data_IF_681934344759
#
_entry.id   IF_681934344759
#
_cell.length_a   1.000
_cell.length_b   1.000
_cell.length_c   1.000
_cell.angle_alpha   90.00
_cell.angle_beta   90.00
_cell.angle_gamma   90.00
#
_symmetry.space_group_name_H-M   'P 1'
#
loop_
_entity.id
_entity.type
_entity.pdbx_description
1 polymer ?
#
# COMPACT_ATOMS: atom_id res chain seq x y z
N UNK A 1 15.44 18.32 -41.43
CA UNK A 1 14.75 17.12 -40.65
C UNK A 1 14.68 17.62 -39.26
N UNK A 2 13.36 17.78 -38.65
CA UNK A 2 12.74 18.44 -37.80
C UNK A 2 13.36 17.19 -36.77
N UNK A 3 14.13 18.08 -35.59
CA UNK A 3 14.70 17.51 -33.88
C UNK A 3 13.26 17.31 -33.80
N UNK A 4 12.90 15.83 -33.70
CA UNK A 4 11.83 15.14 -32.37
C UNK A 4 12.16 15.13 -31.21
N UNK A 5 11.79 16.24 -30.71
CA UNK A 5 11.56 16.77 -29.49
C UNK A 5 11.54 15.30 -28.86
N UNK A 6 12.42 14.95 -28.00
CA UNK A 6 11.77 13.54 -27.30
C UNK A 6 10.79 13.88 -26.25
N UNK A 7 9.86 12.67 -25.96
CA UNK A 7 8.52 12.94 -25.27
C UNK A 7 8.40 13.09 -23.97
N UNK A 8 8.48 14.23 -23.38
CA UNK A 8 8.85 14.08 -21.68
C UNK A 8 7.44 13.23 -21.10
N UNK A 9 8.03 12.48 -20.34
CA UNK A 9 7.64 11.37 -19.78
C UNK A 9 7.34 11.14 -17.93
N UNK A 10 6.48 12.11 -17.17
CA UNK A 10 6.97 11.74 -16.16
C UNK A 10 6.35 10.68 -15.20
N UNK A 11 6.40 10.01 -14.58
CA UNK A 11 6.31 9.23 -13.08
C UNK A 11 5.80 9.55 -11.99
N UNK A 12 4.99 9.55 -11.00
CA UNK A 12 4.55 9.94 -9.93
C UNK A 12 4.84 8.59 -8.80
N UNK A 13 5.82 8.54 -7.95
CA UNK A 13 5.98 7.53 -7.46
C UNK A 13 7.03 6.45 -7.86
N UNK A 14 8.10 6.40 -7.07
CA UNK A 14 9.33 5.75 -7.23
C UNK A 14 9.40 4.31 -5.58
N UNK A 15 8.07 3.51 -6.17
CA UNK A 15 8.18 2.66 -5.59
C UNK A 15 8.44 1.12 -6.76
N UNK A 16 7.78 0.30 -6.55
CA UNK A 16 8.43 -1.15 -7.35
C UNK A 16 7.01 -1.26 -8.58
N UNK A 17 5.91 -0.28 -9.29
CA UNK A 17 5.53 -0.08 -9.90
C UNK A 17 6.10 1.16 -10.82
N UNK A 18 7.22 2.31 -9.89
CA UNK A 18 7.39 3.55 -10.82
C UNK A 18 9.15 2.52 -11.32
N UNK A 19 9.44 1.96 -10.07
CA UNK A 19 10.89 1.53 -10.42
C UNK A 19 10.93 0.80 -11.93
N UNK A 20 9.75 -0.11 -12.19
CA UNK A 20 9.24 -0.63 -13.14
C UNK A 20 9.04 -0.20 -14.69
N UNK A 21 8.53 0.95 -14.47
CA UNK A 21 8.00 1.85 -15.39
C UNK A 21 9.37 2.30 -15.66
N UNK A 22 10.03 3.34 -14.94
CA UNK A 22 10.83 4.00 -15.62
C UNK A 22 11.83 3.15 -15.95
N UNK A 23 12.53 1.92 -15.50
CA UNK A 23 13.20 1.46 -15.84
C UNK A 23 12.86 0.65 -17.93
N UNK A 24 11.53 0.36 -18.15
CA UNK A 24 10.96 0.09 -19.15
C UNK A 24 10.87 0.91 -20.29
N UNK A 25 10.81 2.56 -19.58
CA UNK A 25 10.75 3.60 -20.92
C UNK A 25 12.55 3.76 -21.03
N UNK A 26 13.29 3.54 -20.22
CA UNK A 26 14.99 3.89 -20.50
C UNK A 26 15.20 2.25 -20.71
N UNK A 27 14.97 1.28 -20.87
CA UNK A 27 15.23 0.07 -21.92
C UNK A 27 15.00 0.78 -23.72
N UNK A 28 13.60 1.40 -23.63
CA UNK A 28 13.32 1.75 -25.14
C UNK A 28 13.94 3.26 -25.48
N UNK A 29 15.38 3.51 -24.71
CA UNK A 29 16.11 4.82 -25.64
C UNK A 29 15.04 5.96 -24.70
N UNK A 30 14.42 6.06 -23.20
CA UNK A 30 13.79 7.49 -23.25
C UNK A 30 14.48 7.72 -22.08
N UNK A 31 14.15 8.88 -21.48
CA UNK A 31 14.48 9.66 -20.56
C UNK A 31 13.64 10.12 -19.62
N UNK A 32 13.17 9.37 -18.65
CA UNK A 32 11.91 9.23 -18.10
C UNK A 32 12.40 10.24 -16.50
N UNK A 33 10.84 11.15 -15.96
CA UNK A 33 11.22 12.07 -15.04
C UNK A 33 10.79 11.15 -13.98
N UNK A 34 11.19 10.54 -12.63
CA UNK A 34 10.51 10.10 -11.91
C UNK A 34 10.45 11.21 -10.22
N UNK A 35 9.10 11.27 -9.72
CA UNK A 35 8.75 12.12 -8.87
C UNK A 35 8.43 11.25 -7.54
N UNK A 36 9.06 11.60 -6.23
CA UNK A 36 8.68 10.39 -5.30
C UNK A 36 8.75 11.49 -4.00
N UNK A 37 7.82 11.34 -2.69
CA UNK A 37 7.98 11.70 -1.83
C UNK A 37 9.27 11.10 -1.05
N UNK A 38 9.53 10.22 -0.98
CA UNK A 38 10.50 9.90 -0.38
C UNK A 38 11.72 10.07 -0.40
N UNK A 39 12.66 9.87 0.08
CA UNK A 39 14.38 10.03 -0.07
C UNK A 39 14.74 9.40 -0.83
N UNK A 40 14.72 7.78 -0.70
CA UNK A 40 15.09 6.70 -1.87
C UNK A 40 14.10 6.10 -2.56
N UNK A 41 14.37 5.86 -3.67
CA UNK A 41 13.28 5.04 -4.04
C UNK A 41 13.18 3.42 -3.57
N UNK A 42 11.72 2.84 -3.41
CA UNK A 42 11.24 1.28 -2.99
C UNK A 42 9.81 1.60 -2.55
N UNK A 43 9.19 2.87 -2.37
CA UNK A 43 7.93 2.94 -1.97
C UNK A 43 7.67 2.77 -0.48
N UNK A 44 6.70 1.73 -0.27
CA UNK A 44 6.57 1.93 1.57
C UNK A 44 6.72 -0.03 1.78
N UNK A 45 6.69 -1.03 0.14
CA UNK A 45 6.67 -2.57 0.81
C UNK A 45 8.13 -2.75 0.74
N UNK A 46 9.19 -1.76 0.27
CA UNK A 46 10.53 -2.29 0.48
C UNK A 46 11.10 -0.70 0.32
N UNK A 47 10.82 0.27 1.58
CA UNK A 47 10.84 1.57 2.26
C UNK A 47 12.30 1.07 2.65
N UNK A 48 13.51 1.68 2.20
CA UNK A 48 14.65 2.17 2.52
C UNK A 48 14.77 2.36 4.36
N UNK A 49 15.59 2.04 4.97
CA UNK A 49 16.01 2.87 6.02
C UNK A 49 16.77 4.14 5.41
N UNK A 50 16.71 5.06 6.90
CA UNK A 50 17.84 6.07 6.59
C UNK A 50 19.30 6.00 6.79
N UNK A 51 20.14 6.83 6.40
CA UNK A 51 21.81 6.73 6.21
C UNK A 51 22.24 6.00 7.30
N UNK A 52 23.41 5.06 7.88
CA UNK A 52 23.62 4.64 8.85
C UNK A 52 22.90 3.80 9.95
N UNK A 53 21.67 3.17 9.45
CA UNK A 53 20.98 2.16 10.00
C UNK A 53 21.58 0.74 9.77
N UNK A 54 22.05 -0.37 10.30
CA UNK A 54 22.78 -1.40 10.47
C UNK A 54 21.83 -2.64 10.07
N UNK A 55 20.40 -2.83 9.88
CA UNK A 55 19.66 -3.89 9.62
C UNK A 55 19.86 -4.21 8.10
N UNK A 56 20.07 -5.93 8.07
CA UNK A 56 20.48 -5.95 6.62
C UNK A 56 19.14 -6.31 5.76
N UNK A 57 18.89 -6.37 4.70
CA UNK A 57 17.78 -6.42 3.90
C UNK A 57 16.83 -7.76 4.14
N UNK A 58 17.26 -8.75 4.50
CA UNK A 58 17.20 -10.08 5.61
C UNK A 58 16.06 -9.84 6.54
N UNK A 59 16.32 -9.07 7.30
CA UNK A 59 15.95 -8.57 8.58
C UNK A 59 14.97 -7.47 8.26
N UNK A 60 14.67 -6.46 6.92
CA UNK A 60 13.97 -5.60 6.94
C UNK A 60 12.74 -6.11 5.93
N UNK A 61 13.28 -6.86 5.32
CA UNK A 61 11.98 -7.69 4.00
C UNK A 61 11.83 -9.34 3.59
N UNK A 62 12.54 -9.75 4.66
CA UNK A 62 12.32 -11.28 5.21
C UNK A 62 12.73 -12.15 3.86
N UNK A 63 11.51 -12.91 3.26
CA UNK A 63 11.74 -13.60 2.10
C UNK A 63 11.82 -12.80 0.95
N UNK A 64 10.92 -11.43 1.06
CA UNK A 64 11.46 -10.65 -0.23
C UNK A 64 12.62 -9.84 -0.18
N UNK A 65 13.77 -9.65 0.30
CA UNK A 65 15.08 -9.57 0.64
C UNK A 65 15.66 -9.05 -0.88
N UNK A 66 15.66 -10.37 -1.73
CA UNK A 66 16.51 -10.39 -2.88
C UNK A 66 15.96 -9.56 -3.97
N UNK A 67 14.19 -9.23 -3.57
CA UNK A 67 13.63 -8.83 -5.25
C UNK A 67 13.91 -7.31 -4.57
N UNK A 68 14.03 -7.04 -3.39
CA UNK A 68 13.75 -5.49 -2.86
C UNK A 68 15.52 -5.35 -3.36
N UNK A 69 16.65 -5.42 -3.15
CA UNK A 69 17.69 -5.35 -3.39
C UNK A 69 17.95 -5.25 -4.81
N UNK A 70 17.27 -6.12 -6.08
CA UNK A 70 17.19 -6.50 -7.35
C UNK A 70 16.68 -4.74 -7.57
N UNK A 71 15.34 -4.30 -7.25
CA UNK A 71 14.90 -3.27 -7.63
C UNK A 71 15.55 -1.87 -7.11
N UNK A 72 16.32 -2.26 -6.10
CA UNK A 72 17.04 -0.71 -5.14
C UNK A 72 18.09 -0.35 -6.24
N UNK A 73 19.04 -1.93 -6.72
CA UNK A 73 20.20 -1.59 -7.29
C UNK A 73 19.66 -0.93 -8.99
N UNK A 74 18.59 -1.85 -9.33
CA UNK A 74 18.46 -1.60 -10.80
C UNK A 74 18.13 0.63 -10.77
N UNK A 75 16.87 0.79 -9.98
CA UNK A 75 16.90 2.36 -9.91
C UNK A 75 18.20 3.16 -9.79
N UNK A 76 18.96 2.62 -8.53
CA UNK A 76 20.05 3.39 -8.37
C UNK A 76 20.89 3.73 -9.42
N UNK A 77 21.40 2.05 -10.41
CA UNK A 77 22.11 2.41 -11.70
C UNK A 77 21.52 3.20 -12.23
N UNK A 78 20.46 3.15 -12.84
CA UNK A 78 19.64 3.92 -13.97
C UNK A 78 19.51 5.17 -13.68
N UNK A 79 19.74 5.68 -12.23
CA UNK A 79 19.95 7.32 -11.80
C UNK A 79 20.95 7.73 -11.89
N UNK A 80 22.60 6.94 -11.25
CA UNK A 80 23.73 7.33 -11.32
C UNK A 80 24.15 7.51 -12.98
N UNK A 81 24.01 6.41 -13.73
CA UNK A 81 24.20 6.83 -14.90
C UNK A 81 23.65 7.34 -15.93
N UNK A 82 23.00 8.29 -15.38
CA UNK A 82 21.89 9.76 -15.82
C UNK A 82 21.16 9.27 -16.40
N UNK A 83 20.28 8.22 -16.76
CA UNK A 83 19.44 7.81 -17.53
C UNK A 83 18.17 8.18 -17.51
N UNK A 84 17.83 8.36 -16.12
CA UNK A 84 16.65 8.96 -15.99
C UNK A 84 16.53 10.25 -14.65
N UNK A 85 15.88 11.54 -14.94
CA UNK A 85 15.66 12.31 -13.90
C UNK A 85 15.24 11.73 -12.63
N UNK A 86 15.46 11.52 -11.45
CA UNK A 86 14.84 11.18 -10.09
C UNK A 86 14.87 12.54 -9.22
N UNK A 87 13.37 13.40 -8.92
CA UNK A 87 13.09 14.51 -8.39
C UNK A 87 12.83 13.54 -6.71
N UNK A 88 13.79 12.75 -6.14
CA UNK A 88 13.47 13.03 -4.82
C UNK A 88 12.57 13.74 -3.72
N UNK A 89 11.93 13.51 -2.47
CA UNK A 89 11.77 14.30 -1.58
C UNK A 89 10.70 15.60 -2.37
N UNK A 90 9.89 15.35 -3.10
CA UNK A 90 9.28 15.98 -3.88
C UNK A 90 7.72 15.41 -4.26
N UNK A 91 6.74 16.50 -3.91
CA UNK A 91 5.20 15.60 -3.63
C UNK A 91 4.44 16.50 -4.80
N UNK A 92 3.56 15.93 -6.10
CA UNK A 92 2.84 17.00 -6.30
C UNK A 92 1.94 17.04 -5.99
N UNK A 93 1.47 18.36 -5.80
CA UNK A 93 0.51 18.59 -5.04
C UNK A 93 -0.64 19.04 -5.96
N UNK A 94 -0.70 19.25 -7.04
CA UNK A 94 -1.42 19.83 -8.33
C UNK A 94 -1.38 19.47 -9.77
N UNK A 95 -1.90 18.80 -10.44
CA UNK A 95 -2.09 18.07 -12.16
C UNK A 95 -2.98 19.22 -13.38
N UNK A 96 -3.00 20.71 -12.98
CA UNK A 96 -3.64 20.97 -14.48
C UNK A 96 -3.02 21.14 -15.91
N UNK A 97 -3.69 20.38 -16.77
CA UNK A 97 -3.88 20.70 -18.26
C UNK A 97 -1.91 20.45 -18.49
N UNK A 98 -2.02 19.09 -18.23
CA UNK A 98 -0.49 18.62 -18.65
C UNK A 98 0.42 19.18 -18.05
N UNK A 99 0.57 19.49 -16.87
CA UNK A 99 1.50 20.45 -15.76
C UNK A 99 1.31 19.35 -14.38
N UNK A 100 2.09 19.26 -14.10
CA UNK A 100 2.50 19.04 -12.91
C UNK A 100 2.93 20.35 -11.11
N UNK A 101 2.74 20.58 -10.30
CA UNK A 101 3.29 21.44 -9.77
C UNK A 101 3.73 20.45 -8.55
N UNK A 102 4.72 20.57 -8.16
CA UNK A 102 5.46 20.15 -7.51
C UNK A 102 6.49 20.70 -6.22
N UNK A 103 5.84 19.98 -4.92
CA UNK A 103 6.51 21.00 -4.38
C UNK A 103 7.72 20.24 -3.59
N UNK A 104 8.78 20.56 -3.62
CA UNK A 104 10.42 20.14 -2.77
C UNK A 104 10.74 21.11 -2.40
N UNK A 105 11.74 20.80 -1.49
CA UNK A 105 12.82 21.42 -0.62
C UNK A 105 13.01 23.25 -0.75
N UNK A 106 13.53 23.77 -2.22
CA UNK A 106 13.25 24.90 -2.50
C UNK A 106 12.23 25.60 -2.99
N UNK A 107 10.83 24.82 -2.33
CA UNK A 107 9.51 25.01 -2.76
C UNK A 107 8.86 24.58 -3.90
N UNK A 108 7.72 24.91 -4.32
CA UNK A 108 6.70 24.65 -5.38
C UNK A 108 7.00 25.36 -6.92
N UNK A 109 7.61 23.81 -7.80
CA UNK A 109 8.07 24.28 -9.05
C UNK A 109 7.21 23.82 -10.03
N UNK A 110 6.80 23.98 -11.58
CA UNK A 110 5.99 23.27 -12.77
C UNK A 110 6.95 22.20 -13.38
N UNK A 111 6.59 21.23 -13.67
CA UNK A 111 6.80 20.44 -14.61
C UNK A 111 5.93 19.91 -15.04
N UNK A 112 6.35 19.83 -16.25
CA UNK A 112 5.23 19.63 -17.90
C UNK A 112 5.84 18.33 -18.32
N UNK A 113 4.35 18.03 -18.80
CA UNK A 113 4.46 16.44 -19.32
C UNK A 113 3.54 16.48 -20.79
N UNK A 114 4.16 15.77 -21.31
CA UNK A 114 3.52 15.26 -22.70
C UNK A 114 2.96 13.51 -21.94
N UNK A 115 3.59 13.03 -21.42
CA UNK A 115 2.66 11.50 -20.55
C UNK A 115 2.91 11.13 -19.18
N UNK A 116 1.74 10.81 -18.61
CA UNK A 116 1.94 10.50 -17.08
C UNK A 116 1.78 9.55 -17.07
N UNK A 117 2.53 8.90 -15.75
CA UNK A 117 2.67 7.45 -15.30
C UNK A 117 2.21 7.77 -13.84
N UNK A 118 1.26 7.43 -12.75
CA UNK A 118 0.48 7.23 -11.46
C UNK A 118 1.29 6.44 -10.95
N UNK A 119 2.33 6.12 -10.52
CA UNK A 119 2.08 4.83 -9.61
C UNK A 119 2.35 5.45 -8.43
N UNK A 120 1.16 6.16 -7.19
CA UNK A 120 0.90 6.54 -6.33
C UNK A 120 0.80 5.54 -5.15
N UNK A 121 0.57 4.18 -5.37
CA UNK A 121 0.54 3.23 -4.25
C UNK A 121 -0.89 3.29 -3.68
N UNK A 122 -0.94 3.10 -1.97
CA UNK A 122 -1.81 2.99 -1.62
C UNK A 122 -1.36 3.35 0.45
N UNK A 123 -2.19 4.07 0.37
CA UNK A 123 -2.10 3.88 2.10
C UNK A 123 -2.77 2.83 3.13
N UNK A 124 -2.60 3.16 4.15
CA UNK A 124 -3.65 2.15 5.38
C UNK A 124 -4.96 2.64 5.49
N UNK A 125 -5.83 1.51 4.78
CA UNK A 125 -7.11 1.70 5.24
C UNK A 125 -7.66 1.21 6.52
N UNK A 126 -8.15 2.06 7.34
CA UNK A 126 -8.80 2.41 8.50
C UNK A 126 -10.32 2.61 8.61
N UNK A 127 -10.90 2.39 9.56
CA UNK A 127 -12.21 2.32 9.93
C UNK A 127 -12.67 2.76 11.43
N UNK A 128 -13.35 3.79 11.78
CA UNK A 128 -13.44 4.18 13.01
C UNK A 128 -13.74 3.17 14.34
N UNK A 129 -13.72 3.06 15.19
CA UNK A 129 -13.84 2.41 16.60
C UNK A 129 -14.22 3.38 17.53
N UNK A 130 -14.91 3.29 18.81
CA UNK A 130 -15.29 4.43 19.51
C UNK A 130 -13.65 4.47 20.23
N UNK A 131 -13.21 5.34 20.50
CA UNK A 131 -12.19 6.22 20.80
C UNK A 131 -10.69 6.18 19.99
N UNK A 132 -11.02 5.41 19.31
CA UNK A 132 -9.77 5.54 17.92
C UNK A 132 -8.72 6.97 17.95
N UNK A 133 -9.42 7.84 17.72
CA UNK A 133 -8.63 9.17 18.25
C UNK A 133 -7.98 8.96 19.22
N UNK A 134 -7.66 8.50 20.20
CA UNK A 134 -7.17 8.30 21.29
C UNK A 134 -5.22 8.43 20.90
N UNK A 135 -4.74 9.10 21.84
CA UNK A 135 -3.22 8.95 21.48
C UNK A 135 -2.53 7.42 21.90
N UNK A 136 -1.90 7.22 21.47
CA UNK A 136 -1.22 5.44 20.91
C UNK A 136 -2.29 4.58 20.32
N UNK A 137 -3.13 4.77 19.30
CA UNK A 137 -3.89 4.67 18.54
C UNK A 137 -3.08 5.07 17.00
N UNK A 138 -2.69 4.02 16.23
CA UNK A 138 -1.75 4.21 15.30
C UNK A 138 -2.39 3.21 14.33
N UNK A 139 -1.92 3.41 12.95
CA UNK A 139 -2.28 2.52 11.41
C UNK A 139 -1.83 1.19 11.20
N UNK A 140 -2.06 -0.05 10.99
CA UNK A 140 -0.87 -1.25 11.08
C UNK A 140 0.10 -0.96 10.29
N UNK A 141 0.24 0.03 9.13
CA UNK A 141 1.18 0.16 8.27
C UNK A 141 2.14 1.57 8.81
N UNK A 142 1.76 2.30 9.42
CA UNK A 142 2.81 3.23 10.13
C UNK A 142 2.95 2.30 11.62
N UNK A 143 2.88 1.37 12.23
CA UNK A 143 3.68 0.55 13.00
C UNK A 143 4.45 -0.52 12.52
N UNK A 144 4.10 -0.86 11.17
CA UNK A 144 5.31 -1.33 10.15
C UNK A 144 6.13 -0.56 9.69
N UNK A 145 6.46 0.56 9.26
CA UNK A 145 6.99 1.67 9.21
C UNK A 145 8.24 2.23 10.40
N UNK A 146 7.61 2.26 11.55
CA UNK A 146 8.18 2.25 12.59
C UNK A 146 8.96 0.99 13.01
N UNK A 147 8.55 -0.31 12.61
CA UNK A 147 9.57 -1.48 12.84
C UNK A 147 10.85 -1.41 12.10
N UNK A 148 10.23 -1.55 10.78
CA UNK A 148 11.15 -1.44 9.24
C UNK A 148 12.15 -0.78 9.49
N UNK A 149 11.96 1.23 9.07
CA UNK A 149 12.61 1.86 8.99
C UNK A 149 13.62 2.79 10.21
N UNK A 150 13.04 2.20 11.42
CA UNK A 150 13.14 3.09 12.72
C UNK A 150 13.83 2.08 13.76
N UNK A 151 13.04 0.81 13.53
CA UNK A 151 13.27 -0.23 14.36
C UNK A 151 12.35 -0.61 15.88
N UNK A 152 11.71 0.44 15.66
CA UNK A 152 10.78 0.98 17.06
C UNK A 152 9.53 -0.07 17.02
N UNK A 153 9.18 -0.65 18.59
CA UNK A 153 7.71 -0.80 18.70
C UNK A 153 7.27 0.35 19.05
N UNK A 154 6.33 0.87 19.02
CA UNK A 154 5.26 2.35 19.27
C UNK A 154 4.61 1.80 20.70
N UNK A 155 4.86 0.78 21.06
CA UNK A 155 4.10 0.62 22.54
C UNK A 155 5.17 -0.50 23.29
N UNK A 156 4.98 -0.77 24.84
CA UNK A 156 5.04 -1.66 25.40
C UNK A 156 4.11 -2.57 25.57
N UNK A 157 3.55 -2.71 25.81
CA UNK A 157 1.88 -3.82 25.06
C UNK A 157 1.30 -3.34 24.02
N UNK A 158 1.04 -4.12 23.26
CA UNK A 158 0.66 -3.85 21.96
C UNK A 158 -0.67 -5.33 21.94
N UNK A 159 -1.92 -4.19 21.21
CA UNK A 159 -2.84 -4.89 20.47
C UNK A 159 -3.38 -4.64 19.20
N UNK A 160 -3.38 -5.96 18.29
CA UNK A 160 -3.82 -5.25 16.35
C UNK A 160 -4.77 -5.77 16.54
N UNK A 161 -6.13 -4.49 15.86
CA UNK A 161 -7.33 -4.87 15.44
C UNK A 161 -7.58 -4.74 13.84
N UNK A 162 -8.29 -5.04 13.32
CA UNK A 162 -8.62 -4.82 12.29
C UNK A 162 -9.21 -6.16 11.29
N UNK A 163 -8.61 -5.98 9.93
CA UNK A 163 -8.59 -7.67 9.42
C UNK A 163 -7.87 -7.59 8.47
N UNK A 164 -7.77 -8.86 7.90
CA UNK A 164 -6.82 -9.33 6.33
C UNK A 164 -5.14 -9.33 6.81
N UNK A 165 -4.34 -9.92 5.82
CA UNK A 165 -3.25 -10.08 5.60
C UNK A 165 -1.80 -9.15 6.81
N UNK A 166 -2.31 -7.94 6.27
CA UNK A 166 -1.42 -7.03 7.10
C UNK A 166 -1.03 -7.21 8.26
N UNK A 167 -2.50 -7.21 8.86
CA UNK A 167 -2.85 -7.53 10.44
C UNK A 167 -1.89 -8.41 11.19
N UNK A 168 -1.82 -9.75 10.36
CA UNK A 168 -0.93 -11.58 10.50
C UNK A 168 0.48 -10.69 10.49
N UNK A 169 0.82 -10.27 9.16
CA UNK A 169 2.00 -9.48 8.67
C UNK A 169 2.50 -9.06 10.00
N UNK A 170 2.29 -8.14 10.34
CA UNK A 170 2.86 -7.08 11.36
C UNK A 170 2.93 -7.46 13.04
N UNK A 171 1.62 -7.81 13.00
CA UNK A 171 1.86 -9.10 13.94
C UNK A 171 2.78 -10.09 14.54
N UNK A 172 2.87 -10.67 13.71
CA UNK A 172 4.18 -11.65 13.25
C UNK A 172 5.33 -11.19 13.36
N UNK A 173 5.46 -9.46 12.49
CA UNK A 173 6.82 -9.28 12.45
C UNK A 173 7.32 -8.48 14.17
N UNK A 174 5.87 -8.29 14.35
CA UNK A 174 6.39 -7.20 16.09
C UNK A 174 7.14 -8.68 17.30
N UNK A 175 6.09 -9.61 17.21
CA UNK A 175 6.75 -10.92 18.04
C UNK A 175 7.88 -11.34 17.90
N UNK A 176 7.89 -11.70 16.28
CA UNK A 176 9.64 -11.92 15.81
C UNK A 176 10.87 -10.56 16.40
N UNK A 177 10.15 -9.88 16.50
CA UNK A 177 11.13 -8.53 16.96
C UNK A 177 11.06 -8.64 18.94
N UNK A 178 10.98 -9.78 18.91
CA UNK A 178 10.28 -9.46 20.73
C UNK A 178 9.44 -8.32 21.44
N UNK A 179 8.61 -7.82 20.45
CA UNK A 179 7.81 -6.70 21.56
C UNK A 179 6.57 -7.64 21.82
N UNK A 180 5.96 -7.17 22.95
CA UNK A 180 4.92 -7.77 23.65
C UNK A 180 3.82 -7.38 23.35
N UNK A 181 3.06 -8.49 22.18
CA UNK A 181 2.02 -8.24 21.13
C UNK A 181 1.05 -9.39 22.37
N UNK A 182 -0.22 -8.60 23.15
CA UNK A 182 -1.01 -8.81 23.89
C UNK A 182 -2.15 -9.90 22.63
N UNK A 183 -3.03 -9.35 21.80
CA UNK A 183 -3.41 -9.94 21.19
C UNK A 183 -3.68 -9.27 19.70
N UNK A 184 -4.28 -10.05 18.63
CA UNK A 184 -4.70 -9.67 17.33
C UNK A 184 -5.79 -10.06 16.91
N UNK A 185 -6.10 -9.28 16.79
CA UNK A 185 -7.88 -9.01 16.75
C UNK A 185 -8.52 -8.98 15.35
N UNK A 186 -8.84 -10.11 14.72
CA UNK A 186 -9.26 -10.15 13.37
C UNK A 186 -10.99 -9.87 13.56
N UNK A 187 -11.87 -8.89 12.78
CA UNK A 187 -13.00 -8.85 12.51
C UNK A 187 -13.43 -10.12 11.84
N UNK A 188 -12.91 -10.61 10.87
CA UNK A 188 -12.83 -11.50 9.88
C UNK A 188 -13.02 -13.17 10.77
N UNK A 189 -14.64 -13.40 10.41
CA UNK A 189 -14.71 -14.66 10.86
C UNK A 189 -14.22 -15.70 10.63
N UNK A 190 -13.55 -17.13 11.27
CA UNK A 190 -13.09 -18.33 10.16
C UNK A 190 -14.27 -18.83 9.38
N UNK A 191 -15.38 -18.66 9.27
CA UNK A 191 -15.97 -18.61 8.26
C UNK A 191 -16.26 -17.79 6.74
N UNK A 192 -15.82 -16.75 6.62
CA UNK A 192 -15.37 -15.70 6.17
C UNK A 192 -14.21 -15.75 5.36
N UNK A 193 -13.04 -16.35 6.40
CA UNK A 193 -11.81 -16.89 5.63
C UNK A 193 -11.60 -17.89 4.68
N UNK A 194 -12.72 -18.94 4.86
CA UNK A 194 -12.97 -19.58 4.06
C UNK A 194 -13.39 -19.87 2.92
N UNK A 195 -13.95 -18.82 2.37
CA UNK A 195 -15.01 -18.17 1.64
C UNK A 195 -13.84 -17.32 0.56
N UNK A 196 -12.58 -17.19 1.35
CA UNK A 196 -11.40 -16.81 0.04
C UNK A 196 -10.46 -17.89 -0.72
N UNK A 197 -10.71 -19.21 -0.24
CA UNK A 197 -10.02 -20.43 -0.73
C UNK A 197 -9.51 -20.19 -1.67
N UNK A 198 -10.62 -21.36 -2.29
CA UNK A 198 -10.23 -20.70 -4.05
C UNK A 198 -9.54 -19.74 -5.01
N UNK A 199 -9.52 -18.77 -4.06
CA UNK A 199 -9.31 -17.23 -4.91
C UNK A 199 -7.56 -16.87 -4.24
N UNK A 200 -7.44 -17.81 -3.01
CA UNK A 200 -6.24 -18.20 -2.53
C UNK A 200 -5.34 -19.31 -3.19
N UNK A 201 -6.13 -20.01 -3.59
CA UNK A 201 -5.27 -21.01 -4.36
C UNK A 201 -4.60 -21.09 -5.58
N UNK A 202 -4.81 -19.69 -6.13
CA UNK A 202 -3.87 -18.94 -6.99
C UNK A 202 -2.55 -18.67 -6.65
N UNK A 203 -2.45 -18.41 -5.77
CA UNK A 203 -0.64 -18.65 -4.60
C UNK A 203 -0.78 -19.11 -3.79
N UNK A 204 -0.68 -20.58 -3.67
CA UNK A 204 -0.60 -21.57 -2.31
C UNK A 204 0.52 -21.19 -1.36
N UNK A 205 1.76 -20.70 -2.32
CA UNK A 205 3.01 -20.78 -1.49
C UNK A 205 2.88 -19.77 -1.09
N UNK A 206 2.36 -18.26 -1.11
CA UNK A 206 2.14 -16.88 -0.21
C UNK A 206 0.71 -17.20 0.32
N UNK A 207 -0.76 -18.42 0.46
CA UNK A 207 -1.33 -18.58 1.26
C UNK A 207 -0.56 -19.57 2.78
N UNK A 208 0.26 -20.42 2.31
CA UNK A 208 0.66 -20.77 3.12
C UNK A 208 2.08 -19.91 4.05
N UNK A 209 2.67 -19.01 3.31
CA UNK A 209 3.21 -18.33 4.39
C UNK A 209 2.35 -17.33 5.33
N UNK A 210 0.99 -17.56 4.74
CA UNK A 210 -0.01 -16.33 5.99
C UNK A 210 -0.23 -17.49 6.95
N UNK A 211 -0.58 -18.53 6.44
CA UNK A 211 -0.74 -19.51 7.69
C UNK A 211 0.22 -19.90 8.84
N UNK A 212 1.67 -20.19 8.26
CA UNK A 212 2.61 -20.08 9.32
C UNK A 212 2.71 -19.09 9.96
N UNK A 213 2.55 -17.62 9.30
CA UNK A 213 2.55 -16.35 10.07
C UNK A 213 1.53 -16.35 11.20
N UNK A 214 0.30 -16.75 10.77
CA UNK A 214 -0.81 -16.84 11.84
C UNK A 214 -0.19 -17.95 13.03
N UNK A 215 0.13 -19.12 12.46
CA UNK A 215 0.46 -19.75 13.54
C UNK A 215 1.90 -19.88 14.67
N UNK A 216 2.56 -18.56 14.20
CA UNK A 216 3.68 -18.26 15.12
C UNK A 216 2.89 -17.02 15.98
N UNK A 217 1.58 -16.54 15.70
CA UNK A 217 1.34 -15.63 16.90
C UNK A 217 0.14 -16.53 17.95
N UNK A 218 -0.13 -18.14 17.64
CA UNK A 218 -0.67 -18.70 18.29
C UNK A 218 -1.77 -18.45 19.11
N UNK A 219 -2.01 -18.38 20.43
CA UNK A 219 -3.28 -18.28 20.82
C UNK A 219 -3.55 -16.83 21.50
N UNK A 220 -2.55 -15.54 20.55
CA UNK A 220 -2.93 -14.41 20.55
C UNK A 220 -3.40 -13.90 19.79
N UNK A 221 -3.77 -15.02 18.31
CA UNK A 221 -4.71 -14.40 17.02
C UNK A 221 -6.11 -14.87 17.35
N UNK A 222 -6.50 -13.99 17.49
CA UNK A 222 -8.47 -13.67 17.73
C UNK A 222 -9.10 -13.47 16.42
N UNK A 223 -9.95 -14.93 15.88
CA UNK A 223 -10.87 -14.47 14.79
C UNK A 223 -12.01 -14.20 15.04
N UNK A 224 -12.93 -13.44 14.02
CA UNK A 224 -14.47 -13.00 13.82
C UNK A 224 -14.91 -12.29 15.58
N UNK A 225 -14.26 -11.24 15.78
CA UNK A 225 -14.31 -10.82 16.92
C UNK A 225 -14.89 -9.16 16.36
N UNK A 226 -15.63 -8.80 17.51
CA UNK A 226 -16.54 -7.78 17.45
C UNK A 226 -15.70 -6.81 18.38
N UNK A 227 -15.40 -5.54 18.09
CA UNK A 227 -14.91 -4.40 18.61
C UNK A 227 -16.00 -3.79 19.01
N UNK A 228 -15.69 -3.20 20.60
CA UNK A 228 -16.33 -2.53 21.24
C UNK A 228 -15.84 -0.89 21.72
N UNK A 229 -14.95 -0.66 21.99
CA UNK A 229 -14.21 0.62 22.80
C UNK A 229 -12.71 0.51 23.16
N UNK A 230 -12.31 1.48 22.35
CA UNK A 230 -10.85 1.41 22.72
C UNK A 230 -10.81 2.79 24.26
N UNK A 231 -10.65 1.78 25.14
CA UNK A 231 -10.17 2.98 26.55
C UNK A 231 -9.27 3.47 26.42
N UNK A 232 -8.83 4.92 27.05
CA UNK A 232 -8.17 6.14 26.87
C UNK A 232 -8.21 6.87 28.14
N UNK A 233 -7.00 7.25 29.16
CA UNK A 233 -6.76 8.34 29.57
C UNK A 233 -6.33 9.39 29.26
N UNK A 234 -6.08 10.41 30.55
CA UNK A 234 -4.96 11.47 29.71
C UNK A 234 -3.84 10.93 29.32
N UNK A 235 -3.43 9.81 29.64
CA UNK A 235 -2.16 9.49 29.05
C UNK A 235 -1.95 8.58 27.94
N UNK A 236 -3.27 8.19 27.37
CA UNK A 236 -3.42 7.64 25.69
C UNK A 236 -4.26 6.25 26.35
N UNK A 237 -3.85 5.33 24.98
CA UNK A 237 -4.78 3.98 25.50
C UNK A 237 -4.47 3.35 26.89
N UNK A 238 -5.70 2.64 27.03
CA UNK A 238 -5.13 2.03 28.34
C UNK A 238 -5.55 0.37 28.09
N UNK A 239 -6.49 0.40 27.38
CA UNK A 239 -7.35 -0.84 26.67
C UNK A 239 -7.92 -1.48 25.65
N UNK A 240 -8.26 -1.99 25.23
CA UNK A 240 -9.31 -3.20 23.98
C UNK A 240 -10.25 -3.40 25.02
N UNK A 241 -11.13 -3.06 24.77
CA UNK A 241 -12.87 -4.00 25.23
C UNK A 241 -13.50 -4.49 23.62
N UNK A 242 -13.60 -5.93 23.76
CA UNK A 242 -13.60 -6.39 22.43
C UNK A 242 -15.13 -7.85 23.04
N UNK A 243 -15.54 -8.11 22.19
CA UNK A 243 -16.07 -9.79 22.58
C UNK A 243 -15.44 -10.51 21.38
N UNK A 244 -15.17 -11.90 21.97
CA UNK A 244 -14.69 -13.58 20.90
C UNK A 244 -15.73 -13.86 20.29
N UNK A 245 -15.59 -14.29 19.33
CA UNK A 245 -16.56 -15.02 18.87
C UNK A 245 -17.66 -15.93 18.90
N UNK A 246 -17.64 -15.83 20.72
CA UNK A 246 -18.89 -16.67 21.22
C UNK A 246 -19.67 -15.41 22.01
N UNK A 247 -18.81 -14.38 21.52
CA UNK A 247 -19.96 -13.24 22.38
C UNK A 247 -19.53 -13.21 23.38
N UNK A 248 -18.67 -13.71 24.17
CA UNK A 248 -17.79 -13.63 25.58
C UNK A 248 -16.90 -11.90 25.48
N UNK A 249 -17.85 -11.08 26.88
CA UNK A 249 -16.71 -9.70 26.67
C UNK A 249 -15.65 -9.90 27.07
N UNK A 250 -14.46 -9.66 26.62
CA UNK A 250 -12.95 -9.32 26.63
C UNK A 250 -12.42 -7.69 27.25
N UNK A 251 -11.66 -7.60 27.93
CA UNK A 251 -10.65 -6.44 28.25
C UNK A 251 -9.74 -7.01 27.94
N UNK A 252 -8.66 -6.08 27.09
CA UNK A 252 -7.29 -6.57 27.14
C UNK A 252 -6.32 -5.01 26.98
N UNK A 253 -5.63 -5.08 28.34
CA UNK A 253 -4.85 -3.56 28.46
C UNK A 253 -3.67 -3.31 27.63
N UNK A 254 -3.44 -2.65 27.36
CA UNK A 254 -2.71 -1.88 26.12
C UNK A 254 -1.88 -0.20 25.95
N UNK A 255 -1.14 -0.32 25.74
CA UNK A 255 -0.50 1.11 25.32
C UNK A 255 -0.73 2.03 24.04
N UNK A 256 -0.53 0.63 23.44
CA UNK A 256 -0.64 0.77 22.06
C UNK A 256 -1.68 -0.07 21.01
N UNK A 257 -2.22 0.68 20.02
CA UNK A 257 -3.27 0.09 19.28
C UNK A 257 -2.80 0.08 17.66
N UNK A 258 -2.75 -1.25 16.72
CA UNK A 258 -2.87 -1.04 15.54
C UNK A 258 -3.34 -1.58 15.01
N UNK A 259 -4.12 -0.15 13.77
CA UNK A 259 -5.68 -0.62 13.46
C UNK A 259 -5.79 -0.45 12.17
N UNK A 260 -5.89 -1.24 11.33
CA UNK A 260 -6.07 -1.65 10.06
C UNK A 260 -7.36 -2.84 9.03
N UNK A 261 -7.77 -2.33 7.93
CA UNK A 261 -8.71 -3.23 7.22
C UNK A 261 -8.46 -2.89 5.84
N UNK A 262 -7.17 -3.59 5.34
CA UNK A 262 -6.68 -3.54 4.08
C UNK A 262 -6.03 -2.16 3.53
N UNK A 263 -5.29 -2.01 2.63
CA UNK A 263 -5.39 -0.66 1.90
C UNK A 263 -6.52 0.11 1.31
N UNK A 264 -6.05 1.33 1.08
CA UNK A 264 -6.68 2.35 0.47
C UNK A 264 -6.16 2.64 -1.25
N UNK A 265 -6.24 2.53 -2.11
CA UNK A 265 -5.65 3.30 -3.06
C UNK A 265 -5.73 4.44 -2.87
N UNK A 266 -4.18 5.22 -3.46
CA UNK A 266 -4.01 6.58 -3.28
C UNK A 266 -4.18 7.19 -4.51
N UNK A 267 -5.36 7.93 -4.82
CA UNK A 267 -6.64 8.21 -6.17
C UNK A 267 -6.42 9.55 -6.32
N UNK A 268 -5.85 10.68 -5.45
CA UNK A 268 -5.84 12.21 -5.29
C UNK A 268 -5.58 12.41 -6.67
N UNK A 269 -4.26 12.00 -7.63
CA UNK A 269 -3.47 12.47 -8.25
C UNK A 269 -4.46 12.23 -9.53
N UNK A 270 -4.64 11.25 -9.63
CA UNK A 270 -5.56 10.40 -10.70
C UNK A 270 -6.72 11.05 -10.69
N UNK A 271 -7.33 11.58 -10.20
CA UNK A 271 -9.02 12.70 -10.10
C UNK A 271 -8.20 13.98 -10.80
N UNK A 272 -7.25 14.18 -9.95
CA UNK A 272 -6.82 15.48 -10.39
C UNK A 272 -5.98 15.67 -11.90
N UNK A 273 -6.15 14.75 -12.04
CA UNK A 273 -5.38 14.21 -13.31
C UNK A 273 -6.91 13.93 -14.94
N UNK A 274 -7.87 14.45 -14.07
CA UNK A 274 -8.84 14.23 -14.77
C UNK A 274 -9.66 12.41 -15.57
N UNK A 275 -9.32 11.66 -14.56
CA UNK A 275 -9.25 10.13 -14.75
C UNK A 275 -10.37 10.02 -14.51
N UNK A 276 -11.39 9.24 -15.02
CA UNK A 276 -12.89 8.89 -14.70
C UNK A 276 -12.37 7.78 -13.46
N UNK A 277 -13.72 7.44 -12.87
CA UNK A 277 -14.07 6.62 -11.25
C UNK A 277 -15.13 5.88 -12.29
N UNK A 278 -14.63 4.42 -11.08
CA UNK A 278 -15.93 3.64 -11.01
C UNK A 278 -15.70 3.17 -9.32
N UNK A 279 -17.19 2.73 -8.72
CA UNK A 279 -17.21 2.11 -7.30
C UNK A 279 -17.07 0.54 -7.63
N UNK A 280 -15.92 0.23 -7.13
CA UNK A 280 -15.48 -1.17 -6.81
C UNK A 280 -16.15 -1.80 -5.49
N UNK A 281 -16.96 -2.91 -6.05
CA UNK A 281 -17.66 -3.43 -5.02
C UNK A 281 -16.96 -4.28 -4.07
N UNK A 282 -15.77 -4.95 -4.32
CA UNK A 282 -15.04 -6.10 -3.61
C UNK A 282 -14.48 -5.33 -2.89
N UNK A 283 -13.24 -4.47 -3.29
CA UNK A 283 -13.06 -3.05 -2.02
C UNK A 283 -13.83 -1.91 -1.81
N UNK A 284 -14.67 -1.74 -1.93
CA UNK A 284 -15.44 -0.77 -1.42
C UNK A 284 -15.14 0.61 -1.16
N UNK A 285 -13.97 0.85 -2.89
CA UNK A 285 -13.64 2.27 -3.07
C UNK A 285 -13.97 2.48 -4.26
N UNK A 286 -13.99 3.94 -4.52
CA UNK A 286 -14.19 4.51 -5.62
C UNK A 286 -11.98 4.51 -6.18
N UNK A 287 -12.03 3.77 -7.50
CA UNK A 287 -10.92 3.48 -8.37
C UNK A 287 -11.29 3.78 -9.84
N UNK A 288 -9.59 4.48 -9.96
CA UNK A 288 -9.68 4.87 -11.56
C UNK A 288 -10.35 3.59 -12.80
N UNK A 289 -10.62 4.68 -13.81
CA UNK A 289 -11.06 3.57 -14.79
C UNK A 289 -9.64 3.24 -15.75
N UNK A 290 -9.49 1.89 -15.95
CA UNK A 290 -8.24 1.56 -16.58
C UNK A 290 -8.67 0.51 -17.80
N UNK A 291 -7.86 0.38 -18.69
CA UNK A 291 -7.70 -0.72 -19.67
C UNK A 291 -6.58 -1.74 -18.53
N UNK A 292 -6.81 -2.87 -19.05
CA UNK A 292 -6.03 -4.19 -18.64
C UNK A 292 -4.23 -3.68 -18.22
N UNK A 293 -3.77 -2.85 -19.28
CA UNK A 293 -2.34 -2.14 -19.20
C UNK A 293 -1.87 -0.83 -18.09
N UNK A 294 -3.40 -0.32 -18.08
CA UNK A 294 -3.19 1.23 -16.88
C UNK A 294 -3.70 1.83 -17.75
N UNK A 295 -3.95 2.38 -18.57
CA UNK A 295 -4.01 3.75 -19.80
C UNK A 295 -5.79 4.00 -18.82
N UNK A 296 -5.73 5.03 -18.77
CA UNK A 296 -6.79 6.15 -18.18
C UNK A 296 -7.34 7.22 -19.03
N UNK A 297 -6.87 7.15 -19.62
CA UNK A 297 -7.29 8.60 -21.45
C UNK A 297 -6.20 9.39 -21.12
N UNK A 298 -6.29 10.70 -21.91
CA UNK A 298 -5.70 12.04 -21.94
C UNK A 298 -3.91 11.65 -21.96
N UNK A 299 -3.39 10.63 -22.00
CA UNK A 299 -2.21 10.27 -22.30
C UNK A 299 -1.58 10.29 -20.56
N UNK A 300 -2.83 9.58 -19.64
CA UNK A 300 -2.37 9.45 -18.10
C UNK A 300 -2.49 7.81 -18.50
N UNK A 301 -1.77 7.07 -17.65
CA UNK A 301 -1.45 5.63 -17.34
C UNK A 301 -1.38 5.53 -15.95
N UNK A 302 -2.09 4.94 -15.07
CA UNK A 302 -2.08 4.15 -13.69
C UNK A 302 -1.30 2.99 -13.68
N UNK A 303 -0.27 2.86 -12.31
CA UNK A 303 0.03 1.20 -12.28
C UNK A 303 0.15 1.32 -10.33
N UNK A 304 0.01 -0.31 -10.26
CA UNK A 304 0.36 -0.67 -9.03
C UNK A 304 -0.88 -0.55 -7.89
N UNK A 305 -0.60 -0.27 -6.61
CA UNK A 305 -1.96 -0.23 -5.89
C UNK A 305 -2.30 1.00 -5.83
N UNK A 306 -2.36 1.65 -6.57
CA UNK A 306 -3.27 3.04 -6.61
C UNK A 306 -4.38 3.08 -8.22
N UNK A 307 -4.56 1.90 -8.57
CA UNK A 307 -5.72 1.25 -9.42
C UNK A 307 -5.71 -0.21 -9.33
N UNK A 308 -4.93 -1.42 -8.50
CA UNK A 308 -5.50 -2.48 -8.08
C UNK A 308 -4.69 -2.77 -6.83
N UNK A 309 -5.14 -3.20 -6.05
CA UNK A 309 -4.74 -3.94 -4.55
C UNK A 309 -4.29 -5.08 -4.73
N UNK A 310 -2.87 -5.46 -5.34
CA UNK A 310 -2.37 -7.09 -6.42
C UNK A 310 -0.71 -6.77 -5.14
N UNK A 311 -0.09 -5.67 -4.48
CA UNK A 311 0.97 -6.30 -3.59
C UNK A 311 2.20 -6.15 -4.77
N UNK A 312 3.07 -5.86 -3.84
CA UNK A 312 4.21 -5.68 -4.52
C UNK A 312 4.62 -6.70 -6.23
N UNK A 313 4.49 -7.60 -6.40
CA UNK A 313 4.31 -8.29 -7.44
C UNK A 313 3.95 -8.03 -8.63
N UNK A 314 2.35 -7.71 -7.97
CA UNK A 314 1.66 -6.75 -8.89
C UNK A 314 1.48 -5.11 -9.47
N UNK A 315 2.34 -4.86 -8.32
CA UNK A 315 3.11 -3.49 -8.54
C UNK A 315 4.19 -3.59 -9.92
N UNK A 316 5.06 -4.20 -9.80
CA UNK A 316 6.09 -4.35 -10.41
C UNK A 316 5.76 -5.16 -12.66
N UNK A 317 4.21 -5.92 -12.52
CA UNK A 317 4.32 -6.05 -13.56
C UNK A 317 3.18 -4.72 -14.05
N UNK A 318 1.98 -3.81 -13.03
CA UNK A 318 1.70 -3.22 -13.56
C UNK A 318 2.61 -2.23 -13.91
N UNK A 319 3.52 -1.85 -13.42
CA UNK A 319 4.19 -0.70 -13.82
C UNK A 319 4.90 -1.00 -15.38
N UNK A 320 5.60 -2.37 -15.86
CA UNK A 320 5.86 -2.74 -17.05
C UNK A 320 4.89 -2.46 -17.68
N UNK A 321 3.42 -3.09 -17.66
CA UNK A 321 2.08 -2.98 -18.09
C UNK A 321 1.72 -1.35 -19.00
N UNK A 322 1.74 -0.52 -17.74
CA UNK A 322 1.63 1.14 -18.23
C UNK A 322 3.01 1.62 -18.78
N UNK A 323 4.38 1.10 -18.95
CA UNK A 323 5.08 1.91 -19.63
C UNK A 323 5.37 1.29 -20.63
N UNK A 324 4.71 0.05 -21.59
CA UNK A 324 4.61 -0.52 -22.29
C UNK A 324 3.43 -0.04 -23.22
N UNK A 325 2.41 0.70 -22.49
CA UNK A 325 0.91 1.00 -22.82
C UNK A 325 1.54 2.40 -23.25
N UNK A 326 2.00 3.09 -22.51
CA UNK A 326 2.74 4.55 -23.10
C UNK A 326 3.73 4.40 -24.13
N UNK A 327 4.49 3.30 -24.51
CA UNK A 327 5.44 3.50 -25.74
C UNK A 327 4.61 3.09 -26.65
N UNK A 328 3.14 1.79 -26.82
CA UNK A 328 2.64 2.04 -27.92
C UNK A 328 2.36 3.14 -28.24
N UNK A 329 1.29 3.83 -27.24
CA UNK A 329 0.49 5.22 -27.58
C UNK A 329 1.57 6.00 -28.03
N UNK A 330 3.07 6.09 -27.93
CA UNK A 330 3.70 6.89 -28.72
C UNK A 330 4.39 6.47 -29.83
N UNK A 331 3.97 5.53 -30.19
CA UNK A 331 4.74 4.78 -31.70
C UNK A 331 5.79 4.16 -31.39
N UNK A 332 6.59 3.88 -30.00
CA UNK A 332 7.93 3.53 -30.04
C UNK A 332 7.39 1.52 -30.16
N UNK A 333 8.82 1.07 -30.29
CA UNK A 333 8.72 -0.23 -30.25
C UNK A 333 8.34 -0.97 -28.79
N UNK A 334 7.22 -1.47 -28.32
CA UNK A 334 6.62 -2.34 -27.22
C UNK A 334 7.35 -3.67 -26.37
N UNK A 335 7.54 -4.15 -25.27
CA UNK A 335 7.78 -5.13 -24.52
C UNK A 335 6.87 -6.16 -24.89
N UNK A 336 6.92 -7.32 -25.16
CA UNK A 336 5.86 -8.74 -25.07
C UNK A 336 4.99 -8.69 -23.62
N UNK A 337 3.63 -8.55 -23.44
CA UNK A 337 3.14 -7.94 -22.49
C UNK A 337 2.39 -8.96 -22.10
N UNK A 338 2.07 -10.39 -23.21
CA UNK A 338 1.18 -11.25 -23.49
C UNK A 338 1.49 -12.30 -21.50
N UNK A 339 2.68 -12.87 -21.09
CA UNK A 339 3.27 -13.47 -20.15
C UNK A 339 3.19 -12.58 -19.12
N UNK A 340 2.84 -10.94 -18.64
CA UNK A 340 2.86 -10.01 -17.84
C UNK A 340 1.19 -10.08 -17.48
N UNK A 341 0.47 -10.01 -18.20
CA UNK A 341 -1.25 -10.35 -18.41
C UNK A 341 -1.64 -11.50 -17.85
N UNK A 342 -1.00 -12.53 -18.46
CA UNK A 342 -1.35 -13.86 -17.57
C UNK A 342 -0.85 -13.62 -15.98
N UNK A 343 -0.11 -13.22 -15.69
CA UNK A 343 0.46 -13.22 -14.59
C UNK A 343 -0.50 -12.07 -13.78
N UNK A 344 -0.48 -10.87 -13.72
CA UNK A 344 -1.58 -10.14 -13.32
C UNK A 344 -2.76 -10.70 -13.03
N UNK A 345 -3.22 -11.51 -14.00
CA UNK A 345 -4.75 -12.15 -13.56
C UNK A 345 -4.84 -13.21 -12.80
N UNK A 346 -3.14 -13.68 -12.37
CA UNK A 346 -3.53 -14.67 -11.44
C UNK A 346 -3.05 -13.90 -10.46
N UNK A 347 -2.61 -12.66 -10.13
CA UNK A 347 -2.96 -12.01 -8.86
C UNK A 347 -4.02 -11.28 -8.69
N UNK A 348 -4.99 -11.24 -9.37
CA UNK A 348 -6.24 -10.73 -9.66
C UNK A 348 -7.05 -11.72 -8.82
N UNK A 349 -6.96 -13.04 -9.52
CA UNK A 349 -7.89 -14.22 -8.21
C UNK A 349 -7.28 -14.46 -7.03
N UNK A 350 -5.68 -14.11 -6.82
CA UNK A 350 -5.54 -13.77 -5.27
C UNK A 350 -5.64 -13.02 -4.27
N UNK A 351 -5.71 -11.83 -5.32
CA UNK A 351 -6.60 -10.35 -4.19
C UNK A 351 -7.91 -10.15 -4.33
N UNK A 352 -8.77 -11.60 -5.03
CA UNK A 352 -10.06 -11.35 -5.22
C UNK A 352 -10.43 -12.53 -4.49
N UNK A 353 -9.77 -13.39 -4.04
CA UNK A 353 -9.48 -14.27 -2.89
C UNK A 353 -9.56 -13.74 -1.27
N UNK A 354 -8.70 -13.15 -1.31
CA UNK A 354 -8.09 -12.51 0.31
C UNK A 354 -9.42 -10.84 0.34
N UNK A 355 -10.02 -10.55 -0.73
CA UNK A 355 -11.08 -9.61 -0.29
C UNK A 355 -12.76 -10.34 0.30
N UNK A 356 -12.42 -11.35 -0.58
CA UNK A 356 -13.59 -12.28 0.14
C UNK A 356 -13.40 -12.82 1.69
N UNK A 357 -11.97 -13.75 1.72
CA UNK A 357 -11.58 -13.62 2.78
C UNK A 357 -11.75 -12.37 4.11
N UNK A 358 -11.37 -12.02 3.86
CA UNK A 358 -11.15 -10.62 4.93
C UNK A 358 -12.34 -9.41 4.11
N UNK A 359 -13.70 -8.94 4.17
CA UNK A 359 -14.18 -8.07 3.44
C UNK A 359 -14.25 -6.92 4.67
N UNK A 360 -14.16 -5.80 3.92
CA UNK A 360 -14.67 -4.33 5.03
C UNK A 360 -15.84 -5.16 5.84
N UNK A 361 -15.62 -4.22 6.80
CA UNK A 361 -16.80 -4.28 8.16
C UNK A 361 -18.12 -3.25 7.88
N UNK A 362 -18.72 -3.53 6.89
CA UNK A 362 -20.47 -2.08 6.62
C UNK A 362 -20.79 -2.29 7.77
N UNK A 363 -21.05 -3.68 8.68
CA UNK A 363 -22.45 -3.34 9.87
C UNK A 363 -21.38 -2.89 11.04
N UNK A 364 -20.36 -2.77 10.68
CA UNK A 364 -19.33 -2.50 12.25
C UNK A 364 -19.43 -0.68 12.11
N UNK A 365 -18.95 -0.22 10.78
CA UNK A 365 -19.01 1.04 10.78
C UNK A 365 -20.51 1.60 10.70
N UNK A 366 -21.45 0.72 10.34
CA UNK A 366 -23.18 1.51 10.47
C UNK A 366 -23.24 1.23 12.18
N UNK A 367 -22.98 0.39 12.78
CA UNK A 367 -23.36 0.54 14.02
C UNK A 367 -22.60 2.00 15.00
N UNK A 368 -21.67 2.15 14.17
CA UNK A 368 -20.96 3.79 14.80
C UNK A 368 -22.07 4.34 15.94
N UNK A 369 -21.68 4.57 17.32
CA UNK A 369 -22.88 5.76 18.12
C UNK A 369 -22.62 7.34 17.35
N UNK A 370 -23.80 7.98 17.44
CA UNK A 370 -23.68 9.41 16.74
C UNK A 370 -22.66 10.05 17.66
N UNK A 371 -21.87 9.88 18.97
CA UNK A 371 -21.04 10.52 19.43
C UNK A 371 -19.12 10.19 19.37
N UNK A 372 -19.35 8.88 17.95
CA UNK A 372 -17.98 8.99 17.73
C UNK A 372 -17.17 9.41 15.92
N UNK A 373 -16.11 10.28 16.76
CA UNK A 373 -15.32 10.95 15.73
C UNK A 373 -14.99 10.02 14.38
N UNK A 374 -15.65 10.70 13.72
CA UNK A 374 -15.24 9.88 11.97
C UNK A 374 -14.03 11.06 11.64
N UNK A 375 -14.44 12.37 11.78
CA UNK A 375 -12.80 13.27 11.15
C UNK A 375 -12.45 13.94 12.01
N UNK A 376 -10.93 13.69 12.81
CA UNK A 376 -10.28 14.39 14.04
C UNK A 376 -10.41 15.82 13.41
N UNK A 377 -9.55 15.97 12.33
CA UNK A 377 -9.44 17.24 11.90
C UNK A 377 -10.52 18.33 12.30
N UNK A 378 -11.72 17.92 11.17
CA UNK A 378 -13.36 18.87 11.18
C UNK A 378 -13.85 18.60 12.92
N UNK A 379 -13.77 17.90 13.56
CA UNK A 379 -14.72 17.35 14.65
C UNK A 379 -15.94 16.66 14.30
N UNK A 380 -15.90 16.19 13.35
CA UNK A 380 -17.34 15.07 12.45
C UNK A 380 -17.47 14.40 13.53
N UNK A 381 -18.68 13.83 14.27
CA UNK A 381 -19.14 12.57 14.44
C UNK A 381 -20.41 12.10 13.74
#
# INVERSE_FOLDING_TARGET
>A
MSEILSPRIVIVGAGPAGIRAAATLVEAGLHPVVIDEGQRAGGQIYRRPPDGFTRTAKQLYGSEAAKARALHLLFDRLAEEGRLTHCAASSVIAAPGGRLHVLGEGGVQVIFYDRLILATGASDRVAPVPGWQSAGVYSLGAAQIALKAQGVALGRRIVLIGSGPLLTLVGAQLVKAGADVAAVLDTSSWRQQMRGFWGLAARPVVALRGLALRARLGGRYHAGVTLERIEADGTGVTAMRWRDAGGRQRLTSCDMIGMGWHLRAETHLADLAGCDFTYDEQWRQWLPKTDRMGRAGNGVYLAGDGVRLLGADGAEIAGRLAAAACLADLGFPTPATSTDLRKLARLERFAHGLACAFPWPPAMVRALPDDAVVCRFESVN
#
